data_IF_699991429554
#
_entry.id   IF_699991429554
#
_cell.length_a   1.000
_cell.length_b   1.000
_cell.length_c   1.000
_cell.angle_alpha   90.00
_cell.angle_beta   90.00
_cell.angle_gamma   90.00
#
_symmetry.space_group_name_H-M   'P 1'
#
loop_
_entity.id
_entity.type
_entity.pdbx_description
1 polymer ?
#
# COMPACT_ATOMS: atom_id res chain seq x y z
N UNK A 1 28.39 6.81 -5.62
CA UNK A 1 27.29 6.92 -6.10
C UNK A 1 26.82 5.11 -6.23
N UNK A 2 25.95 4.75 -5.60
CA UNK A 2 25.23 3.45 -5.52
C UNK A 2 24.39 3.36 -6.91
N UNK A 3 24.65 2.71 -7.23
CA UNK A 3 24.60 2.28 -8.81
C UNK A 3 22.99 2.23 -9.13
N UNK A 4 22.15 3.37 -9.10
CA UNK A 4 20.73 3.08 -9.79
C UNK A 4 20.68 2.47 -10.78
N UNK A 5 20.11 1.00 -10.87
CA UNK A 5 19.68 0.11 -12.10
C UNK A 5 18.52 -0.48 -12.52
N UNK A 6 18.19 -0.71 -13.52
CA UNK A 6 17.24 -1.59 -13.64
C UNK A 6 17.00 -2.74 -12.29
N UNK A 7 17.67 -3.52 -11.93
CA UNK A 7 18.02 -3.99 -11.34
C UNK A 7 18.30 -3.51 -9.40
N UNK A 8 18.83 -2.66 -9.13
CA UNK A 8 18.35 -1.83 -7.73
C UNK A 8 18.48 -0.57 -7.71
N UNK A 9 17.89 -0.24 -6.78
CA UNK A 9 17.20 1.22 -6.99
C UNK A 9 18.40 1.82 -5.49
N UNK A 10 19.38 1.25 -5.11
CA UNK A 10 20.61 1.67 -4.72
C UNK A 10 19.71 2.25 -2.99
N UNK A 11 18.65 1.82 -2.57
CA UNK A 11 18.01 2.35 -1.53
C UNK A 11 18.03 1.21 -0.34
N UNK A 12 18.77 1.69 0.50
CA UNK A 12 19.31 0.70 1.86
C UNK A 12 17.85 0.87 3.06
N UNK A 13 17.21 -0.21 2.20
CA UNK A 13 15.73 -0.38 3.05
C UNK A 13 16.42 -0.01 4.76
N UNK A 14 17.35 -1.32 4.74
CA UNK A 14 17.66 -1.45 6.33
C UNK A 14 18.08 -0.30 7.32
N UNK A 15 18.84 0.68 6.42
CA UNK A 15 18.89 2.00 7.22
C UNK A 15 18.28 3.01 6.84
N UNK A 16 17.33 2.97 6.18
CA UNK A 16 15.72 3.57 5.84
C UNK A 16 14.94 3.08 7.34
N UNK A 17 14.63 2.13 7.26
CA UNK A 17 14.08 1.43 8.16
C UNK A 17 14.40 1.98 9.50
N UNK A 18 15.40 1.69 10.06
CA UNK A 18 16.45 2.25 11.57
C UNK A 18 16.48 3.44 11.75
N UNK A 19 16.41 4.61 10.54
CA UNK A 19 16.69 6.16 10.87
C UNK A 19 14.86 6.10 11.47
N UNK A 20 14.08 5.44 10.83
CA UNK A 20 12.21 5.75 11.16
C UNK A 20 12.69 5.33 12.45
N UNK A 21 12.85 3.97 12.16
CA UNK A 21 12.47 3.42 14.37
C UNK A 21 13.35 4.45 14.74
N UNK A 22 14.39 4.91 15.00
CA UNK A 22 14.83 5.94 15.79
C UNK A 22 13.76 7.30 15.96
N UNK A 23 13.41 7.91 14.78
CA UNK A 23 12.86 8.59 14.50
C UNK A 23 11.34 8.56 15.56
N UNK A 24 11.09 8.02 15.26
CA UNK A 24 9.23 7.21 15.63
C UNK A 24 9.47 7.02 17.75
N UNK A 25 10.03 5.77 17.88
CA UNK A 25 9.97 4.93 19.03
C UNK A 25 11.46 5.27 20.09
N UNK A 26 12.61 5.73 19.31
CA UNK A 26 13.42 5.87 20.43
C UNK A 26 13.57 7.35 20.61
N UNK A 27 13.48 8.30 19.75
CA UNK A 27 13.41 9.60 20.44
C UNK A 27 12.52 10.08 21.06
N UNK A 28 11.09 9.30 21.13
CA UNK A 28 10.10 9.76 21.93
C UNK A 28 9.28 11.04 21.78
N UNK A 29 9.57 11.51 21.00
CA UNK A 29 9.06 13.44 20.72
C UNK A 29 8.18 13.66 19.80
N UNK A 30 7.01 13.80 20.34
CA UNK A 30 5.52 13.80 19.84
C UNK A 30 5.33 14.61 18.95
N UNK A 31 6.60 16.29 19.35
CA UNK A 31 6.71 17.28 18.17
C UNK A 31 7.23 16.40 16.98
N UNK A 32 8.15 15.54 16.98
CA UNK A 32 8.99 15.10 16.01
C UNK A 32 7.97 14.27 15.36
N UNK A 33 7.16 13.21 15.85
CA UNK A 33 6.09 12.57 15.16
C UNK A 33 5.41 13.43 14.66
N UNK A 34 4.43 14.20 15.27
CA UNK A 34 3.41 14.97 14.53
C UNK A 34 4.01 15.49 13.13
N UNK A 35 5.38 16.28 13.19
CA UNK A 35 5.97 17.16 11.74
C UNK A 35 6.34 15.86 10.99
N UNK A 36 6.92 14.71 11.26
CA UNK A 36 6.72 13.59 10.44
C UNK A 36 5.93 12.99 9.39
N UNK A 37 4.87 13.31 10.41
CA UNK A 37 2.95 13.07 9.93
C UNK A 37 2.88 14.12 9.14
N UNK A 38 2.86 15.30 9.12
CA UNK A 38 2.60 16.38 8.68
C UNK A 38 3.37 16.34 7.04
N UNK A 39 4.85 16.18 7.24
CA UNK A 39 5.75 15.48 5.99
C UNK A 39 5.65 14.28 5.11
N UNK A 40 5.02 13.39 6.08
CA UNK A 40 4.39 12.17 4.92
C UNK A 40 3.29 12.19 4.64
N UNK A 41 2.24 13.23 5.00
CA UNK A 41 1.13 13.93 4.43
C UNK A 41 1.53 14.58 3.24
N UNK A 42 2.16 15.67 3.54
CA UNK A 42 3.12 16.48 2.62
C UNK A 42 3.55 15.71 1.25
N UNK A 43 4.21 15.07 1.57
CA UNK A 43 4.84 14.48 0.43
C UNK A 43 3.97 13.41 -0.47
N UNK A 44 3.23 12.43 0.25
CA UNK A 44 1.92 12.27 -0.61
C UNK A 44 1.22 12.68 -1.30
N UNK A 45 0.66 14.22 -1.17
CA UNK A 45 0.02 15.34 -1.93
C UNK A 45 0.67 15.54 -3.06
N UNK A 46 2.02 15.64 -3.06
CA UNK A 46 2.90 16.25 -3.98
C UNK A 46 2.75 14.90 -4.79
N UNK A 47 3.03 13.44 -4.61
CA UNK A 47 3.25 13.01 -5.37
C UNK A 47 2.13 13.01 -6.12
N UNK A 48 0.52 12.99 -5.30
CA UNK A 48 -0.67 12.37 -5.90
C UNK A 48 -0.99 13.47 -7.26
N UNK A 49 -0.75 14.76 -6.93
CA UNK A 49 -0.74 15.83 -7.67
C UNK A 49 0.28 15.42 -9.41
N UNK A 50 1.27 14.20 -9.06
CA UNK A 50 2.16 14.66 -10.32
C UNK A 50 3.20 16.03 -10.30
N UNK A 51 3.72 16.66 -9.34
CA UNK A 51 4.40 17.65 -9.21
C UNK A 51 5.99 17.28 -8.79
N UNK A 52 5.71 15.92 -8.31
CA UNK A 52 7.34 15.37 -8.04
C UNK A 52 7.55 14.68 -9.53
N UNK A 53 8.56 14.91 -10.78
CA UNK A 53 8.97 13.94 -11.37
C UNK A 53 9.58 12.50 -11.40
N UNK A 54 8.82 11.57 -12.10
CA UNK A 54 9.01 10.34 -11.40
C UNK A 54 9.18 9.98 -12.87
N UNK A 55 9.99 10.57 -14.22
CA UNK A 55 10.42 9.87 -15.41
C UNK A 55 12.46 9.38 -14.52
N UNK A 56 12.59 9.81 -13.53
CA UNK A 56 13.79 9.85 -12.97
C UNK A 56 13.60 8.50 -11.93
N UNK A 57 14.23 7.96 -12.17
CA UNK A 57 14.76 6.61 -11.44
C UNK A 57 14.99 7.33 -9.88
N UNK A 58 15.91 8.27 -9.54
CA UNK A 58 16.33 8.50 -8.06
C UNK A 58 15.06 8.88 -7.53
N UNK A 59 14.10 9.77 -8.26
CA UNK A 59 12.71 10.52 -7.86
C UNK A 59 12.06 8.98 -7.28
N UNK A 60 11.96 7.88 -8.00
CA UNK A 60 10.94 7.05 -7.62
C UNK A 60 11.37 6.39 -6.29
N UNK A 61 12.63 6.25 -6.21
CA UNK A 61 13.19 5.43 -4.38
C UNK A 61 12.39 6.14 -3.22
N UNK A 62 11.54 7.55 -3.49
CA UNK A 62 10.93 8.30 -2.75
C UNK A 62 9.86 6.95 -2.00
N UNK A 63 8.80 6.34 -3.17
CA UNK A 63 8.12 5.43 -2.88
C UNK A 63 8.12 3.97 -1.87
N UNK A 64 9.54 3.30 -2.32
CA UNK A 64 10.17 2.49 -1.54
C UNK A 64 10.79 2.77 -0.24
N UNK A 65 10.93 4.53 0.08
CA UNK A 65 11.34 4.51 1.38
C UNK A 65 10.00 5.30 2.56
N UNK A 66 9.17 6.02 2.06
CA UNK A 66 7.33 5.64 2.19
C UNK A 66 6.95 4.89 2.75
N UNK A 67 7.20 3.63 1.71
CA UNK A 67 6.77 2.38 2.18
C UNK A 67 7.10 1.92 4.01
N UNK A 68 8.42 1.89 4.14
CA UNK A 68 8.90 1.64 4.86
C UNK A 68 8.67 2.59 6.31
N UNK A 69 7.79 3.95 6.40
CA UNK A 69 7.63 4.87 7.28
C UNK A 69 6.69 3.90 8.25
N UNK A 70 7.06 3.76 9.34
CA UNK A 70 6.25 3.35 10.65
C UNK A 70 4.88 4.10 11.10
N UNK A 71 4.84 5.33 10.93
CA UNK A 71 3.34 6.08 10.48
C UNK A 71 2.06 5.59 9.77
N UNK A 72 2.73 4.41 8.74
CA UNK A 72 2.12 3.92 7.86
C UNK A 72 1.82 2.19 8.18
N UNK A 73 3.03 1.92 8.58
CA UNK A 73 2.64 0.73 8.87
C UNK A 73 2.37 0.23 10.39
N UNK A 74 2.63 0.68 11.51
CA UNK A 74 2.04 0.05 12.78
C UNK A 74 1.52 0.14 13.12
N UNK A 75 0.48 -0.92 13.99
CA UNK A 75 -0.44 -0.95 14.95
C UNK A 75 -0.65 0.02 15.35
N UNK A 76 -0.12 1.09 15.96
CA UNK A 76 -0.12 2.08 17.12
C UNK A 76 -0.25 3.46 15.70
N UNK A 77 -0.55 3.17 14.16
CA UNK A 77 -0.06 4.52 13.57
C UNK A 77 -1.66 5.17 14.00
N UNK A 78 -2.71 4.94 14.13
CA UNK A 78 -4.30 5.59 14.43
C UNK A 78 -3.64 7.07 15.07
N UNK A 79 -3.52 6.70 16.50
CA UNK A 79 -2.74 7.00 17.53
C UNK A 79 -1.11 7.90 16.92
N UNK A 80 -0.31 8.01 16.49
CA UNK A 80 0.13 8.31 16.16
C UNK A 80 0.31 9.66 15.03
N UNK A 81 -0.47 8.95 13.97
CA UNK A 81 -0.61 10.05 12.82
C UNK A 81 -2.30 9.75 12.22
N UNK A 82 -3.20 10.37 13.11
CA UNK A 82 -4.72 10.52 12.57
C UNK A 82 -5.26 10.45 11.40
N UNK A 83 -3.93 10.79 10.51
CA UNK A 83 -4.07 11.52 8.87
C UNK A 83 -3.78 10.59 8.17
N UNK A 84 -2.89 9.16 8.47
CA UNK A 84 -2.73 7.90 7.96
C UNK A 84 -3.25 7.08 6.58
N UNK A 85 -4.85 7.80 6.87
CA UNK A 85 -5.40 6.84 6.01
C UNK A 85 -5.82 7.85 4.49
N UNK A 86 -5.77 9.08 4.78
CA UNK A 86 -5.53 10.26 3.91
C UNK A 86 -3.62 9.76 2.82
N UNK A 87 -2.85 9.49 3.83
CA UNK A 87 -1.64 9.80 2.89
C UNK A 87 -1.45 8.08 2.46
N UNK A 88 -2.55 7.12 2.63
CA UNK A 88 -2.23 6.32 1.85
C UNK A 88 -2.49 6.13 0.82
N UNK A 89 -4.25 6.59 1.04
CA UNK A 89 -5.03 7.00 0.27
C UNK A 89 -4.54 7.66 -1.21
N UNK A 90 -3.11 8.68 -1.03
CA UNK A 90 -2.92 9.54 -1.73
C UNK A 90 -1.66 8.69 -2.14
N UNK A 91 -0.87 7.92 -1.51
CA UNK A 91 0.38 7.36 -1.87
C UNK A 91 -0.31 6.07 -3.04
N UNK A 92 -1.18 5.23 -2.48
CA UNK A 92 -2.05 4.53 -3.51
C UNK A 92 -2.06 5.40 -5.35
N UNK A 93 -3.00 6.03 -5.04
CA UNK A 93 -3.41 6.84 -5.81
C UNK A 93 -2.23 7.19 -7.55
N UNK A 94 -0.90 7.78 -5.98
CA UNK A 94 0.71 8.44 -7.24
C UNK A 94 0.58 7.04 -7.95
N UNK A 95 1.23 5.75 -6.81
CA UNK A 95 1.84 4.96 -7.28
C UNK A 95 1.09 4.26 -8.62
N UNK A 96 -0.27 3.94 -8.56
CA UNK A 96 -1.32 4.15 -9.70
C UNK A 96 -1.30 4.77 -10.70
N UNK A 97 -1.02 6.19 -10.73
CA UNK A 97 -1.17 6.96 -11.70
C UNK A 97 0.46 7.45 -11.98
N UNK A 98 1.33 6.59 -11.86
CA UNK A 98 2.63 6.22 -12.76
C UNK A 98 2.69 6.06 -13.93
N UNK A 99 3.27 6.67 -14.91
CA UNK A 99 3.58 6.29 -16.39
C UNK A 99 4.22 4.68 -15.85
N UNK A 100 4.30 3.65 -16.87
CA UNK A 100 3.82 2.36 -17.52
C UNK A 100 5.34 1.55 -17.00
N UNK A 101 6.46 2.75 -17.28
CA UNK A 101 7.83 2.28 -17.32
C UNK A 101 8.26 2.42 -16.12
N UNK A 102 7.59 3.70 -15.32
CA UNK A 102 8.13 4.39 -13.99
C UNK A 102 7.48 2.75 -12.82
N UNK A 103 5.87 2.36 -13.11
CA UNK A 103 5.37 1.60 -12.82
C UNK A 103 6.35 0.28 -12.44
N UNK A 104 6.69 -0.11 -13.72
CA UNK A 104 7.27 -1.47 -13.81
C UNK A 104 9.08 -1.36 -13.58
N UNK A 105 9.42 -0.69 -13.11
CA UNK A 105 10.75 0.29 -12.33
C UNK A 105 10.56 -0.22 -11.13
N UNK A 106 9.48 0.49 -10.11
CA UNK A 106 9.34 0.51 -9.17
C UNK A 106 8.76 -0.97 -8.89
N UNK A 107 7.75 -1.55 -9.18
CA UNK A 107 7.56 -3.42 -9.22
C UNK A 107 8.58 -4.00 -9.30
N UNK A 108 9.57 -3.79 -10.47
CA UNK A 108 10.69 -4.75 -10.31
C UNK A 108 11.44 -4.57 -9.20
N UNK A 109 11.41 -3.31 -8.62
CA UNK A 109 12.57 -3.03 -7.22
C UNK A 109 11.79 -4.12 -6.11
N UNK A 110 10.29 -4.13 -6.07
CA UNK A 110 9.52 -4.54 -5.46
C UNK A 110 9.90 -6.50 -4.81
N UNK A 111 9.77 -6.34 -6.13
CA UNK A 111 10.03 -8.15 -6.59
C UNK A 111 11.03 -8.40 -5.93
N UNK A 112 12.02 -7.90 -6.45
CA UNK A 112 13.65 -8.00 -5.43
C UNK A 112 14.12 -7.96 -4.50
N UNK A 113 12.89 -7.14 -3.74
CA UNK A 113 12.82 -6.90 -1.98
C UNK A 113 12.98 -8.36 -1.52
N UNK A 114 13.82 -8.77 0.01
CA UNK A 114 13.92 -9.81 0.80
C UNK A 114 11.95 -9.53 1.29
N UNK A 115 11.51 -11.16 1.00
CA UNK A 115 10.06 -11.31 1.71
C UNK A 115 9.50 -10.43 2.67
N UNK A 116 9.93 -9.73 3.56
CA UNK A 116 9.95 -9.09 4.48
C UNK A 116 9.36 -7.74 4.38
N UNK A 117 10.03 -7.17 3.54
CA UNK A 117 9.89 -5.78 3.22
C UNK A 117 8.47 -5.88 1.90
N UNK A 118 8.62 -6.80 1.29
CA UNK A 118 7.76 -6.97 0.48
C UNK A 118 6.07 -7.21 1.03
N UNK A 119 6.17 -8.15 2.10
CA UNK A 119 5.11 -8.27 3.08
C UNK A 119 4.74 -7.00 3.82
N UNK A 120 5.08 -6.43 4.26
CA UNK A 120 4.95 -5.03 4.74
C UNK A 120 4.09 -4.23 3.74
N UNK A 121 4.25 -3.92 2.44
CA UNK A 121 3.64 -3.41 1.66
C UNK A 121 2.22 -4.39 1.06
N UNK A 122 2.33 -4.99 1.64
CA UNK A 122 0.81 -5.56 2.02
C UNK A 122 0.13 -5.87 2.89
N UNK A 123 0.60 -5.49 3.56
CA UNK A 123 -0.17 -5.61 5.00
C UNK A 123 -0.19 -3.81 5.49
N UNK A 124 0.33 -2.84 5.27
CA UNK A 124 -0.19 -1.52 4.78
C UNK A 124 -1.34 -1.76 3.81
N UNK A 125 -1.14 -2.43 2.58
CA UNK A 125 -2.45 -1.84 1.89
C UNK A 125 -4.16 -2.70 2.45
N UNK A 126 -3.64 -4.40 3.03
CA UNK A 126 -4.40 -4.95 3.89
C UNK A 126 -5.30 -4.07 4.78
N UNK A 127 -4.31 -3.39 5.62
CA UNK A 127 -5.18 -2.40 7.05
C UNK A 127 -5.66 -1.80 6.28
N UNK A 128 -5.14 -0.98 4.88
CA UNK A 128 -6.11 0.38 4.43
C UNK A 128 -7.28 -0.13 3.81
N UNK A 129 -7.01 -1.11 3.32
CA UNK A 129 -8.31 -1.38 3.15
C UNK A 129 -9.63 -2.07 3.90
N UNK A 130 -8.70 -2.65 4.82
CA UNK A 130 -9.83 -3.00 6.05
C UNK A 130 -10.39 -1.63 7.20
N UNK A 131 -9.53 -0.90 7.44
CA UNK A 131 -9.71 0.40 8.05
C UNK A 131 -11.20 1.00 6.89
N UNK A 132 -10.57 1.23 5.65
CA UNK A 132 -11.36 1.96 4.86
C UNK A 132 -13.30 1.05 4.67
N UNK A 133 -13.52 -0.27 4.98
CA UNK A 133 -14.32 -0.88 5.23
C UNK A 133 -14.80 -1.02 6.58
N UNK A 134 -14.16 -0.73 7.21
CA UNK A 134 -15.08 -0.49 8.97
C UNK A 134 -14.96 0.71 9.75
N UNK A 135 -14.67 1.35 8.52
CA UNK A 135 -15.51 3.04 8.91
C UNK A 135 -16.26 3.70 9.13
N UNK A 136 -17.31 3.44 10.30
CA UNK A 136 -18.31 4.56 10.16
C UNK A 136 -19.07 5.67 9.65
N UNK A 137 -19.51 5.72 8.50
CA UNK A 137 -19.93 7.23 8.23
C UNK A 137 -20.84 6.78 6.43
N UNK A 138 -20.79 7.69 5.88
CA UNK A 138 -21.56 8.21 4.80
C UNK A 138 -20.45 8.67 3.71
N UNK A 139 -19.48 8.37 4.27
CA UNK A 139 -17.82 8.80 3.45
C UNK A 139 -17.07 7.85 3.05
N UNK A 140 -17.10 6.60 2.80
CA UNK A 140 -16.59 5.48 2.67
C UNK A 140 -15.32 5.57 1.92
N UNK A 141 -14.55 5.39 1.71
CA UNK A 141 -13.70 6.00 1.07
C UNK A 141 -13.69 4.92 0.04
N UNK A 142 -13.33 5.31 -1.12
CA UNK A 142 -13.31 3.93 -2.02
C UNK A 142 -12.16 3.22 -2.09
N UNK A 143 -11.93 1.98 -1.80
CA UNK A 143 -11.33 0.79 -1.56
C UNK A 143 -10.61 0.19 -2.90
N UNK A 144 -11.14 0.51 -3.40
CA UNK A 144 -10.99 -0.15 -5.44
C UNK A 144 -8.98 0.28 -5.70
N UNK A 145 -8.94 1.64 -5.71
CA UNK A 145 -7.38 2.00 -5.55
C UNK A 145 -6.23 0.81 -4.64
N UNK A 146 -7.10 0.78 -3.51
CA UNK A 146 -6.22 -0.22 -2.55
C UNK A 146 -6.33 -1.62 -3.11
N UNK A 147 -7.37 -1.98 -3.73
CA UNK A 147 -7.52 -3.69 -4.07
C UNK A 147 -6.84 -3.62 -5.44
N UNK A 148 -6.83 -2.63 -6.49
CA UNK A 148 -5.74 -3.01 -7.68
C UNK A 148 -4.34 -2.93 -7.37
N UNK A 149 -3.48 -2.31 -6.39
CA UNK A 149 -2.65 -2.22 -5.52
C UNK A 149 -2.57 -3.59 -5.36
N UNK A 150 -2.92 -4.09 -4.47
CA UNK A 150 -3.03 -5.63 -3.67
C UNK A 150 -3.21 -6.24 -4.92
N UNK A 151 -3.99 -6.75 -6.05
CA UNK A 151 -3.93 -7.46 -6.96
C UNK A 151 -2.53 -7.11 -8.20
N UNK A 152 -1.99 -6.12 -8.01
CA UNK A 152 -0.46 -5.97 -8.55
C UNK A 152 0.44 -6.87 -7.57
N UNK A 153 0.47 -6.41 -6.70
CA UNK A 153 1.01 -7.36 -5.64
C UNK A 153 0.71 -8.86 -5.41
N UNK A 154 -0.14 -9.13 -5.72
CA UNK A 154 -0.62 -10.38 -5.74
C UNK A 154 -0.18 -11.51 -7.04
N UNK A 155 -0.08 -10.46 -8.12
CA UNK A 155 0.70 -11.09 -9.33
C UNK A 155 2.26 -11.01 -9.75
N UNK A 156 2.22 -9.77 -8.61
CA UNK A 156 4.23 -10.15 -8.29
C UNK A 156 4.08 -11.57 -7.54
N UNK A 157 3.52 -11.44 -6.14
CA UNK A 157 4.19 -12.99 -5.35
C UNK A 157 3.66 -14.26 -6.11
N UNK A 158 2.88 -14.42 -7.27
CA UNK A 158 2.91 -15.66 -7.33
C UNK A 158 3.71 -15.84 -8.68
N UNK A 159 4.32 -14.64 -9.36
CA UNK A 159 5.31 -14.86 -10.21
C UNK A 159 6.93 -14.81 -9.62
N UNK A 160 6.84 -14.60 -8.52
CA UNK A 160 8.15 -15.09 -7.59
C UNK A 160 8.05 -16.42 -6.81
N UNK A 161 6.67 -17.07 -7.13
CA UNK A 161 6.83 -18.59 -7.39
C UNK A 161 6.11 -18.55 -5.37
N UNK A 162 5.39 -17.45 -5.00
CA UNK A 162 4.76 -17.25 -4.04
C UNK A 162 5.81 -17.01 -2.53
N UNK A 163 6.28 -16.23 -2.52
CA UNK A 163 7.22 -15.64 -1.64
C UNK A 163 6.19 -15.65 -0.18
N UNK A 164 5.25 -14.90 -0.49
CA UNK A 164 4.34 -14.81 0.78
C UNK A 164 2.87 -15.84 0.90
N UNK A 165 2.66 -16.75 1.94
CA UNK A 165 1.87 -17.42 1.88
C UNK A 165 0.84 -16.76 1.40
N UNK A 166 -0.41 -17.36 0.61
CA UNK A 166 -1.63 -17.02 0.57
C UNK A 166 -2.61 -15.91 1.13
N UNK A 167 -2.63 -16.39 2.37
CA UNK A 167 -3.73 -15.78 3.26
C UNK A 167 -2.96 -14.78 3.94
N UNK A 168 -1.82 -14.13 3.72
CA UNK A 168 -1.35 -13.03 3.80
C UNK A 168 -2.14 -11.79 3.13
N UNK A 169 -2.36 -12.45 2.16
CA UNK A 169 -3.74 -11.81 1.02
C UNK A 169 -5.40 -11.99 1.40
N UNK A 170 -5.48 -12.33 2.35
CA UNK A 170 -7.30 -12.68 2.77
C UNK A 170 -7.64 -11.39 3.58
N UNK A 171 -8.52 -10.88 3.65
CA UNK A 171 -8.91 -9.72 4.05
C UNK A 171 -10.34 -10.19 4.83
N UNK A 172 -10.07 -10.19 6.10
CA UNK A 172 -11.25 -10.58 6.69
C UNK A 172 -12.42 -9.63 7.04
N UNK A 173 -12.04 -8.40 6.73
CA UNK A 173 -13.27 -6.85 6.45
C UNK A 173 -13.75 -7.40 5.35
N UNK A 174 -12.96 -7.66 3.95
CA UNK A 174 -14.40 -8.25 2.31
C UNK A 174 -14.76 -9.43 3.20
N UNK A 175 -13.93 -10.42 3.57
CA UNK A 175 -14.36 -11.33 3.58
C UNK A 175 -15.73 -11.62 4.38
N UNK A 176 -16.22 -10.82 5.83
CA UNK A 176 -17.17 -11.19 6.63
C UNK A 176 -18.17 -9.76 6.29
N UNK A 177 -17.85 -8.89 5.15
CA UNK A 177 -18.69 -7.85 4.46
C UNK A 177 -20.12 -8.38 4.32
N UNK A 178 -21.16 -7.61 4.91
CA UNK A 178 -22.66 -7.96 4.83
C UNK A 178 -22.43 -7.47 3.14
N UNK A 179 -21.96 -6.55 2.61
CA UNK A 179 -22.00 -6.62 1.25
C UNK A 179 -21.68 -7.50 0.21
N UNK A 180 -20.84 -8.35 0.46
CA UNK A 180 -20.06 -9.43 -0.13
C UNK A 180 -21.15 -9.97 -0.97
N UNK A 181 -22.68 -10.84 -0.68
CA UNK A 181 -23.55 -11.41 -1.38
C UNK A 181 -24.37 -10.17 -2.51
N UNK A 182 -24.09 -8.77 -2.53
CA UNK A 182 -24.32 -8.10 -3.12
C UNK A 182 -23.59 -8.05 -4.67
N UNK A 183 -22.39 -7.56 -3.68
CA UNK A 183 -21.18 -7.78 -4.95
C UNK A 183 -21.16 -9.19 -5.88
N UNK A 184 -21.37 -10.28 -5.21
CA UNK A 184 -21.72 -11.60 -5.78
C UNK A 184 -22.79 -11.70 -6.91
N UNK A 185 -23.98 -10.61 -6.30
CA UNK A 185 -25.00 -10.60 -7.45
C UNK A 185 -25.14 -9.84 -8.62
N UNK A 186 -24.14 -8.95 -8.16
CA UNK A 186 -23.78 -7.94 -9.34
C UNK A 186 -22.80 -8.63 -10.24
N UNK A 187 -21.46 -9.24 -9.76
CA UNK A 187 -20.72 -10.16 -10.81
C UNK A 187 -21.77 -10.71 -11.11
N UNK A 188 -22.60 -11.94 -10.74
CA UNK A 188 -23.41 -12.52 -11.66
C UNK A 188 -23.81 -12.77 -12.63
N UNK A 189 -24.73 -11.15 -12.52
CA UNK A 189 -25.38 -10.53 -13.86
C UNK A 189 -24.41 -10.04 -15.21
N UNK A 190 -23.32 -10.03 -14.80
CA UNK A 190 -22.47 -9.92 -16.06
C UNK A 190 -22.91 -8.22 -16.76
N UNK A 191 -23.51 -7.60 -15.95
CA UNK A 191 -23.80 -6.29 -16.63
C UNK A 191 -22.42 -5.25 -15.16
N UNK A 192 -21.58 -4.82 -16.41
CA UNK A 192 -21.12 -3.55 -16.08
C UNK A 192 -19.48 -3.80 -15.45
N UNK A 193 -18.85 -2.68 -15.95
CA UNK A 193 -17.35 -2.00 -15.53
C UNK A 193 -17.78 -1.63 -14.07
N UNK A 194 -18.35 -2.19 -13.40
CA UNK A 194 -18.46 -1.43 -11.69
C UNK A 194 -17.96 -2.36 -11.12
N UNK A 195 -16.97 -1.90 -10.19
CA UNK A 195 -15.73 -2.45 -8.78
C UNK A 195 -16.80 -3.56 -8.41
N UNK A 196 -15.68 -5.32 -8.55
CA UNK A 196 -17.04 -6.02 -6.94
C UNK A 196 -15.36 -6.76 -6.34
N UNK A 197 -15.45 -6.99 -5.13
CA UNK A 197 -14.47 -8.27 -4.51
C UNK A 197 -14.43 -9.24 -5.17
N UNK A 198 -16.05 -9.69 -5.32
CA UNK A 198 -15.84 -11.40 -5.93
C UNK A 198 -14.39 -11.46 -7.41
N UNK A 199 -14.65 -10.33 -8.00
CA UNK A 199 -13.13 -10.04 -8.60
C UNK A 199 -11.98 -10.86 -8.33
N UNK A 200 -11.62 -10.67 -7.05
CA UNK A 200 -10.05 -10.83 -6.56
C UNK A 200 -10.18 -11.85 -5.30
N UNK A 201 -10.92 -13.34 -5.73
CA UNK A 201 -10.99 -14.46 -5.13
C UNK A 201 -9.35 -14.46 -3.69
N UNK A 202 -8.26 -13.50 -4.04
CA UNK A 202 -7.07 -14.06 -3.38
C UNK A 202 -7.51 -12.85 -2.10
N UNK A 203 -8.71 -11.99 -1.92
CA UNK A 203 -8.93 -11.38 -1.08
C UNK A 203 -9.64 -11.98 -0.16
N UNK A 204 -10.41 -13.33 -0.74
CA UNK A 204 -11.52 -13.80 0.35
C UNK A 204 -10.74 -15.30 0.69
N UNK A 205 -11.05 -15.22 2.03
CA UNK A 205 -10.95 -16.45 2.91
C UNK A 205 -11.91 -17.56 2.65
N UNK A 206 -11.57 -19.07 3.10
CA UNK A 206 -12.18 -20.06 2.94
C UNK A 206 -13.79 -19.93 2.99
N UNK A 207 -14.14 -19.14 3.93
CA UNK A 207 -15.28 -18.89 4.67
C UNK A 207 -16.31 -18.56 4.14
N UNK A 208 -15.53 -17.31 2.96
CA UNK A 208 -16.16 -16.48 2.12
C UNK A 208 -16.59 -17.01 0.56
N UNK A 209 -15.57 -18.06 0.32
CA UNK A 209 -15.78 -18.73 -1.15
C UNK A 209 -16.63 -19.79 -0.92
#
# INVERSE_FOLDING_TARGET
PLGLSEESSGVDLLKVRKAYMTLVFELKSSELIATLGRATLSICDELSKHHVPTDDPENLCVFLVIFENPLLLGEQRTSLFPGFHLALQRLTVAVLSLPKDSQRLLFGWLKRLPSEYFGRVVDVMQQYVTFTLTQPGQNRSDASAAVLMLQTLWDINIEMGGILPEWCFHNSAISQSGELQEHYNQWKQQQSLVFSYCRYPFLLDAEAK
#
